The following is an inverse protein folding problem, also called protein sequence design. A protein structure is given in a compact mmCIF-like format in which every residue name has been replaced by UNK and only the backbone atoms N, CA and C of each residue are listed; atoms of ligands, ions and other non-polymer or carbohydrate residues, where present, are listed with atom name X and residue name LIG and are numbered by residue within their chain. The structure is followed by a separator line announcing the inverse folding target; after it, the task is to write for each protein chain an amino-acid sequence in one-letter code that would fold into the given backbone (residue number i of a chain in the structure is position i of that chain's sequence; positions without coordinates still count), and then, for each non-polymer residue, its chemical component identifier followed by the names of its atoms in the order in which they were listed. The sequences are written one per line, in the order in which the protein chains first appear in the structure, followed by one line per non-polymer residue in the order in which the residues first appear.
data_IF_225565039155
#
_entry.id   IF_225565039155
#
_cell.length_a   1.000
_cell.length_b   1.000
_cell.length_c   1.000
_cell.angle_alpha   90.00
_cell.angle_beta   90.00
_cell.angle_gamma   90.00
#
_symmetry.space_group_name_H-M   'P 1'
#
loop_
_entity.id
_entity.type
_entity.pdbx_description
1 polymer ?
#
# COMPACT_ATOMS: atom_id res chain seq x y z
N UNK A 1 26.32 3.47 -1.12
CA UNK A 1 25.36 1.95 -0.68
C UNK A 1 24.25 2.24 0.14
N UNK A 2 23.63 3.89 0.34
CA UNK A 2 22.47 4.33 0.48
C UNK A 2 21.20 4.24 -0.57
N UNK A 3 21.62 4.29 -1.70
CA UNK A 3 20.64 4.23 -2.65
C UNK A 3 19.88 3.20 -3.15
N UNK A 4 20.40 2.05 -2.90
CA UNK A 4 19.61 0.61 -3.24
C UNK A 4 18.56 0.64 -2.16
N UNK A 5 18.75 1.34 -1.22
CA UNK A 5 18.02 0.57 0.29
C UNK A 5 16.40 1.56 -0.37
N UNK A 6 16.95 2.64 -0.50
CA UNK A 6 15.89 3.73 -0.71
C UNK A 6 15.09 2.94 -1.83
N UNK A 7 15.57 2.64 -2.54
CA UNK A 7 14.70 1.69 -4.24
C UNK A 7 14.08 0.65 -3.85
N UNK A 8 14.30 -0.17 -2.97
CA UNK A 8 13.64 -1.38 -2.79
C UNK A 8 12.51 -0.95 -1.72
N UNK A 9 12.96 -0.08 -0.61
CA UNK A 9 11.69 0.33 -0.06
C UNK A 9 10.68 0.95 -0.73
N UNK A 10 10.62 1.54 -2.12
CA UNK A 10 9.83 1.87 -2.98
C UNK A 10 8.85 1.33 -3.58
N UNK A 11 9.72 0.23 -4.07
CA UNK A 11 8.90 -1.23 -4.43
C UNK A 11 7.82 -1.57 -3.91
N UNK A 12 8.36 -1.91 -2.71
CA UNK A 12 7.13 -2.73 -2.02
C UNK A 12 5.95 -1.86 -1.72
N UNK A 13 6.16 -1.06 -1.21
CA UNK A 13 5.33 0.38 -1.40
C UNK A 13 4.35 0.47 -2.35
N UNK A 14 5.17 0.49 -3.49
CA UNK A 14 4.37 0.94 -4.85
C UNK A 14 3.61 -0.38 -5.16
N UNK A 15 4.17 -1.72 -4.67
CA UNK A 15 2.62 -3.34 -5.49
C UNK A 15 1.82 -2.62 -4.07
N UNK A 16 1.62 -2.66 -3.32
CA UNK A 16 0.85 -2.45 -2.26
C UNK A 16 -0.03 -1.76 -2.54
N UNK A 17 0.07 -0.37 -2.92
CA UNK A 17 -0.10 0.87 -3.09
C UNK A 17 -1.40 0.40 -4.84
N UNK A 18 -0.31 -0.18 -5.51
CA UNK A 18 -1.41 -0.55 -6.62
C UNK A 18 -1.80 -1.78 -6.74
N UNK A 19 -1.66 -3.03 -5.61
CA UNK A 19 -2.95 -3.98 -4.85
C UNK A 19 -4.27 -3.72 -4.72
N UNK A 20 -4.09 -2.07 -3.78
CA UNK A 20 -4.65 -1.52 -3.58
C UNK A 20 -6.12 -1.08 -4.09
N UNK A 21 -5.02 0.03 -5.40
CA UNK A 21 -6.10 0.30 -5.81
C UNK A 21 -6.67 -0.59 -7.23
N UNK A 22 -6.24 -1.76 -7.90
CA UNK A 22 -6.88 -2.62 -8.11
C UNK A 22 -7.86 -3.42 -7.47
N UNK A 23 -7.67 -3.36 -5.86
CA UNK A 23 -8.99 -4.27 -4.91
C UNK A 23 -10.09 -2.82 -5.00
N UNK A 24 -9.88 -1.58 -4.88
CA UNK A 24 -10.55 -0.45 -5.05
C UNK A 24 -11.51 -0.13 -6.22
N UNK A 25 -10.76 -0.57 -7.31
CA UNK A 25 -11.37 0.04 -8.92
C UNK A 25 -12.31 -1.47 -9.08
N UNK A 26 -11.98 -2.21 -8.46
CA UNK A 26 -12.77 -4.01 -8.49
C UNK A 26 -13.74 -4.02 -7.23
N UNK A 27 -13.43 -3.57 -6.07
CA UNK A 27 -14.83 -3.20 -5.04
C UNK A 27 -15.51 -1.86 -4.72
N UNK A 28 -14.84 -0.85 -5.30
CA UNK A 28 -15.59 0.29 -4.76
C UNK A 28 -14.38 0.73 -3.69
N UNK A 29 -14.96 1.29 -2.48
CA UNK A 29 -14.26 2.52 -1.56
C UNK A 29 -14.51 1.62 -0.28
N UNK A 30 -14.26 -0.16 -0.84
CA UNK A 30 -14.56 -0.81 0.47
C UNK A 30 -13.48 -0.96 1.16
N UNK A 31 -13.15 -1.48 2.28
CA UNK A 31 -12.09 -2.02 3.45
C UNK A 31 -11.43 -3.39 2.99
N UNK A 32 -10.22 -3.50 2.65
CA UNK A 32 -9.31 -5.18 2.45
C UNK A 32 -8.62 -5.33 3.52
N UNK A 33 -9.04 -6.41 4.18
CA UNK A 33 -7.71 -6.94 5.33
C UNK A 33 -6.71 -7.16 5.04
N UNK A 34 -6.12 -6.81 6.04
CA UNK A 34 -4.33 -6.80 5.68
C UNK A 34 -4.08 -7.78 5.25
N UNK A 35 -4.40 -9.01 6.01
CA UNK A 35 -4.27 -10.57 5.74
C UNK A 35 -4.22 -10.75 4.55
N UNK A 36 -5.54 -10.25 3.60
CA UNK A 36 -5.67 -10.64 2.50
C UNK A 36 -5.00 -10.14 1.36
N UNK A 37 -4.55 -8.59 1.51
CA UNK A 37 -3.91 -7.69 0.78
C UNK A 37 -2.26 -8.42 1.23
N UNK A 38 -1.65 -8.92 2.45
CA UNK A 38 -0.61 -9.77 2.32
C UNK A 38 -0.50 -11.08 1.49
N UNK A 39 -1.52 -11.48 1.12
CA UNK A 39 -1.69 -12.74 0.32
C UNK A 39 -2.13 -12.37 -1.39
N UNK A 40 -1.81 -11.04 -1.57
CA UNK A 40 -1.87 -10.62 -3.17
C UNK A 40 -0.70 -10.11 -3.40
N UNK A 41 0.24 -9.26 -1.97
CA UNK A 41 1.60 -8.27 -2.30
C UNK A 41 2.55 -9.37 -1.95
N UNK A 42 3.62 -9.73 -3.20
CA UNK A 42 4.96 -10.25 -2.81
C UNK A 42 5.52 -9.55 -2.32
N UNK A 43 5.74 -9.38 -0.90
CA UNK A 43 6.29 -7.79 0.03
C UNK A 43 6.84 -9.04 0.85
N UNK A 44 8.75 -8.62 1.02
CA UNK A 44 9.17 -9.19 2.33
C UNK A 44 8.85 -8.48 3.88
N UNK A 45 8.85 -7.20 3.23
CA UNK A 45 8.87 -6.11 4.54
C UNK A 45 7.87 -5.22 4.84
N UNK A 46 6.57 -6.31 4.84
CA UNK A 46 4.75 -6.06 4.83
C UNK A 46 4.83 -4.92 5.55
N UNK A 47 4.76 -5.42 6.49
CA UNK A 47 4.45 -4.80 7.82
C UNK A 47 4.94 -3.72 7.97
N UNK A 48 6.31 -2.92 7.90
CA UNK A 48 7.10 -1.74 7.70
C UNK A 48 6.61 -0.95 6.74
N UNK A 49 6.70 -1.55 5.95
CA UNK A 49 6.01 -1.01 4.42
C UNK A 49 4.82 -0.18 4.47
N UNK A 50 3.27 -0.84 5.32
CA UNK A 50 2.53 -0.44 5.60
C UNK A 50 2.28 0.54 7.19
N UNK A 51 3.05 0.30 7.40
CA UNK A 51 3.47 1.83 8.90
C UNK A 51 4.19 3.04 8.08
N UNK A 52 4.54 2.75 7.22
CA UNK A 52 5.52 3.76 6.54
C UNK A 52 3.94 4.60 5.58
N UNK A 53 3.40 3.45 5.03
CA UNK A 53 2.43 4.23 4.11
C UNK A 53 1.19 4.85 4.90
N UNK A 54 1.04 4.14 6.27
CA UNK A 54 0.22 4.60 6.97
C UNK A 54 0.66 6.09 7.76
N UNK A 55 1.95 6.09 7.90
CA UNK A 55 2.76 7.40 8.76
C UNK A 55 2.54 8.40 7.51
N UNK A 56 2.62 8.19 6.43
CA UNK A 56 2.49 9.17 5.13
C UNK A 56 1.36 9.32 4.43
N UNK A 57 0.39 8.76 4.98
CA UNK A 57 -1.71 9.01 4.76
C UNK A 57 -1.51 8.54 3.27
N UNK A 58 -0.79 8.14 2.72
CA UNK A 58 -1.29 7.27 1.63
C UNK A 58 -2.35 5.78 2.00
N UNK A 59 -2.19 5.25 2.76
CA UNK A 59 -3.84 4.57 3.59
C UNK A 59 -4.45 5.12 4.48
N UNK A 60 -5.57 4.70 4.78
CA UNK A 60 -6.40 4.51 5.95
C UNK A 60 -6.93 3.48 6.69
N UNK A 61 -6.70 3.06 7.96
CA UNK A 61 -6.86 2.37 8.94
C UNK A 61 -8.54 2.14 9.56
N UNK A 62 -9.43 1.29 9.20
CA UNK A 62 -10.58 1.17 10.02
C UNK A 62 -10.33 0.76 11.45
N UNK A 63 -9.75 -0.13 11.41
CA UNK A 63 -8.90 -0.77 12.79
C UNK A 63 -7.93 -1.47 12.55
N UNK A 64 -7.18 -2.43 13.44
CA UNK A 64 -5.78 -2.58 13.17
C UNK A 64 -5.68 -3.93 12.23
N UNK A 65 -7.38 -4.21 12.05
CA UNK A 65 -6.89 -5.46 10.13
C UNK A 65 -7.35 -5.49 9.13
N UNK A 66 -8.12 -3.87 9.07
CA UNK A 66 -8.44 -3.33 7.52
C UNK A 66 -8.36 -1.72 7.16
N UNK A 67 -7.78 -1.78 6.28
CA UNK A 67 -7.48 -0.72 5.46
C UNK A 67 -7.81 -0.46 4.06
N UNK A 68 -7.56 1.11 3.51
CA UNK A 68 -8.00 1.05 2.13
C UNK A 68 -6.97 2.08 1.35
N UNK A 69 -7.33 2.31 0.48
CA UNK A 69 -6.00 3.77 -0.24
C UNK A 69 -6.67 4.70 0.13
N UNK A 70 -6.05 6.10 0.42
CA UNK A 70 -6.26 7.33 0.53
C UNK A 70 -6.42 7.98 -1.35
N UNK A 71 -7.01 8.96 -1.16
CA UNK A 71 -6.71 9.78 -2.14
C UNK A 71 -5.25 9.82 -2.66
N UNK A 72 -5.19 10.25 -1.42
CA UNK A 72 -3.17 11.02 -1.42
C UNK A 72 -2.16 9.73 -1.75
N UNK A 73 -2.83 8.35 -1.63
CA UNK A 73 -2.13 7.18 -2.29
C UNK A 73 -2.45 6.83 -3.05
N UNK A 74 -3.68 7.00 -3.97
CA UNK A 74 -3.99 7.01 -5.38
C UNK A 74 -3.02 8.22 -6.72
N UNK A 75 -3.65 9.35 -6.07
CA UNK A 75 -2.55 10.25 -6.79
C UNK A 75 -1.10 9.89 -6.78
N UNK A 76 -0.33 9.87 -5.52
CA UNK A 76 1.03 9.10 -5.53
C UNK A 76 1.08 7.71 -6.72
N UNK A 77 0.40 6.84 -6.72
CA UNK A 77 0.91 5.64 -7.60
C UNK A 77 0.52 5.70 -9.19
N UNK A 78 -0.53 6.60 -9.08
CA UNK A 78 -0.66 7.63 -10.89
C UNK A 78 0.32 8.24 -11.28
N UNK A 79 1.11 8.90 -10.67
CA UNK A 79 1.71 9.65 -10.75
C UNK A 79 3.21 8.85 -11.48
N UNK A 80 3.38 7.63 -11.13
CA UNK A 80 4.54 6.70 -11.34
C UNK A 80 4.46 5.74 -11.96
N UNK A 81 3.08 5.62 -12.66
CA UNK A 81 2.53 4.44 -13.76
C UNK A 81 2.23 5.46 -14.89
#
# INVERSE_FOLDING_TARGET
MVKYMVAMENEEMEDILLSLLIYRVDNGDAWISCNHLKMRVPCENFDEAIEVLKKEGYVEFKNNEHLRITKKGIDFIVSRV
#
